data_IF_821932149028
#
_entry.id   IF_821932149028
#
_cell.length_a   1.000
_cell.length_b   1.000
_cell.length_c   1.000
_cell.angle_alpha   90.00
_cell.angle_beta   90.00
_cell.angle_gamma   90.00
#
_symmetry.space_group_name_H-M   'P 1'
#
loop_
_entity.id
_entity.type
_entity.pdbx_description
1 polymer ?
#
# COMPACT_ATOMS: atom_id res chain seq x y z
N UNK A 1 -2.52 -2.87 -7.75
CA UNK A 1 -2.62 -1.34 -7.18
C UNK A 1 -1.73 -1.24 -7.05
N UNK A 2 -1.07 0.83 -6.95
CA UNK A 2 0.02 1.02 -5.94
C UNK A 2 -0.48 2.46 -5.07
N UNK A 3 -0.20 2.33 -3.76
CA UNK A 3 -0.24 3.33 -2.96
C UNK A 3 1.17 4.38 -2.93
N UNK A 4 1.17 5.91 -2.91
CA UNK A 4 2.12 5.87 -2.21
C UNK A 4 1.68 6.80 -0.94
N UNK A 5 3.05 6.79 0.04
CA UNK A 5 2.90 6.95 0.98
C UNK A 5 4.63 7.46 0.89
N UNK A 6 4.31 8.40 2.17
CA UNK A 6 5.38 9.37 3.08
C UNK A 6 6.91 8.15 3.61
N UNK A 7 7.64 7.59 3.04
CA UNK A 7 9.07 6.94 2.99
C UNK A 7 9.02 6.22 4.39
N UNK A 8 9.22 7.72 5.90
CA UNK A 8 8.46 6.86 6.92
C UNK A 8 7.45 5.86 7.42
N UNK A 9 6.44 5.72 6.34
CA UNK A 9 5.24 4.62 6.87
C UNK A 9 5.45 3.51 5.71
N UNK A 10 6.66 3.18 5.18
CA UNK A 10 6.89 1.65 4.38
C UNK A 10 7.08 0.54 5.29
N UNK A 11 7.76 0.51 6.78
CA UNK A 11 7.87 -0.27 7.39
C UNK A 11 6.47 -0.93 7.57
N UNK A 12 5.04 0.45 7.94
CA UNK A 12 4.18 0.18 8.54
C UNK A 12 3.07 -0.17 7.62
N UNK A 13 3.34 -0.26 6.62
CA UNK A 13 2.20 -0.42 5.22
C UNK A 13 2.74 -2.19 5.05
N UNK A 14 4.03 -2.44 5.09
CA UNK A 14 4.66 -3.76 5.12
C UNK A 14 3.70 -4.85 6.04
N UNK A 15 3.53 -4.40 7.35
CA UNK A 15 2.99 -4.84 8.83
C UNK A 15 1.68 -5.03 8.31
N UNK A 16 1.15 -3.86 8.02
CA UNK A 16 -0.61 -3.76 7.61
C UNK A 16 -0.77 -5.09 6.22
N UNK A 17 -0.30 -5.02 5.15
CA UNK A 17 -0.14 -5.81 4.61
C UNK A 17 -0.07 -7.06 4.98
N UNK A 18 0.92 -7.87 5.73
CA UNK A 18 1.12 -8.80 6.47
C UNK A 18 0.41 -9.35 7.20
N UNK A 19 -0.24 -8.53 7.90
CA UNK A 19 -1.47 -9.03 8.52
C UNK A 19 -3.29 -9.14 7.92
N UNK A 20 -3.10 -8.08 7.00
CA UNK A 20 -4.38 -8.54 6.21
C UNK A 20 -5.06 -9.53 5.98
N UNK A 21 -4.43 -10.48 5.17
CA UNK A 21 -4.49 -11.99 4.81
C UNK A 21 -3.07 -12.36 4.40
N UNK A 22 -2.36 -13.02 5.10
CA UNK A 22 -1.44 -13.33 5.12
C UNK A 22 -0.84 -14.28 3.84
N UNK A 23 -1.56 -14.64 3.17
CA UNK A 23 -1.44 -15.21 1.74
C UNK A 23 -1.69 -14.65 0.84
N UNK A 24 -2.55 -13.69 0.73
CA UNK A 24 -3.75 -12.99 -0.64
C UNK A 24 -2.93 -11.61 -1.19
N UNK A 25 -2.11 -11.37 -0.40
CA UNK A 25 -1.67 -9.78 -0.05
C UNK A 25 -0.19 -9.64 -0.09
N UNK A 26 0.83 -9.26 -1.63
CA UNK A 26 2.09 -8.99 -1.50
C UNK A 26 2.62 -8.07 -2.19
N UNK A 27 3.54 -7.65 -1.49
CA UNK A 27 4.56 -6.32 -1.90
C UNK A 27 4.95 -6.50 -3.35
N UNK A 28 4.91 -6.32 -4.33
CA UNK A 28 5.45 -6.67 -5.69
C UNK A 28 6.47 -5.49 -5.85
N UNK A 29 6.84 -4.07 -5.37
CA UNK A 29 7.87 -3.45 -5.13
C UNK A 29 8.01 -2.42 -4.48
N UNK A 30 8.86 -1.36 -4.60
CA UNK A 30 8.51 -0.02 -3.72
C UNK A 30 9.30 0.63 -4.71
N UNK A 31 9.15 2.07 -5.46
CA UNK A 31 9.72 2.99 -5.79
C UNK A 31 9.75 4.03 -5.28
N UNK A 32 11.26 5.05 -5.10
CA UNK A 32 10.96 6.19 -4.41
C UNK A 32 11.10 7.50 -4.97
N UNK A 33 9.66 8.32 -4.98
CA UNK A 33 9.40 9.60 -6.02
C UNK A 33 10.12 10.55 -5.63
N UNK A 34 11.05 11.05 -7.45
CA UNK A 34 12.18 11.63 -7.40
C UNK A 34 11.60 13.14 -6.73
N UNK A 35 12.49 13.78 -6.04
CA UNK A 35 11.92 15.34 -5.11
C UNK A 35 10.82 15.11 -4.37
N UNK A 36 10.73 14.34 -3.64
CA UNK A 36 9.43 13.99 -2.79
C UNK A 36 10.50 13.42 -1.82
N UNK A 37 9.84 13.28 -0.54
CA UNK A 37 9.73 12.29 0.82
C UNK A 37 8.78 10.92 0.40
N UNK A 38 8.36 11.04 -0.26
CA UNK A 38 7.51 9.59 -0.87
C UNK A 38 8.05 8.67 -1.51
N UNK A 39 6.93 6.99 -1.15
CA UNK A 39 7.47 6.16 -2.05
C UNK A 39 6.22 5.40 -2.51
N UNK A 40 6.33 5.42 -3.95
CA UNK A 40 5.35 4.45 -4.74
C UNK A 40 5.32 2.57 -4.03
N UNK A 41 4.11 1.97 -3.34
CA UNK A 41 4.17 0.75 -3.52
C UNK A 41 3.68 -0.13 -4.02
N UNK A 42 3.69 -0.98 -4.91
CA UNK A 42 2.87 -2.21 -5.98
C UNK A 42 2.29 -3.14 -5.11
N UNK A 43 1.03 -3.27 -5.07
CA UNK A 43 0.53 -4.57 -3.97
C UNK A 43 -0.14 -5.59 -5.15
N UNK A 44 0.19 -6.44 -4.78
CA UNK A 44 -0.35 -7.49 -5.90
C UNK A 44 -1.73 -8.55 -4.35
N UNK A 45 -3.26 -8.49 -5.00
CA UNK A 45 -3.64 -9.01 -4.38
C UNK A 45 -5.10 -9.50 -5.28
N UNK A 46 -5.91 -10.91 -4.01
CA UNK A 46 -7.30 -11.32 -5.10
C UNK A 46 -8.15 -9.94 -4.85
N UNK A 47 -9.18 -9.85 -5.68
CA UNK A 47 -10.07 -8.58 -5.68
C UNK A 47 -10.82 -8.64 -4.39
N UNK A 48 -11.16 -9.99 -3.54
CA UNK A 48 -11.49 -9.81 -2.72
C UNK A 48 -10.56 -9.45 -1.03
N UNK A 49 -9.29 -9.74 -0.78
CA UNK A 49 -8.68 -9.33 -0.46
C UNK A 49 -8.35 -7.21 -0.56
N UNK A 50 -8.87 -6.50 -1.56
CA UNK A 50 -8.64 -5.33 -1.89
C UNK A 50 -9.33 -4.83 -1.25
N UNK A 51 -10.80 -4.96 -1.13
CA UNK A 51 -11.85 -3.78 -0.27
C UNK A 51 -11.06 -3.93 1.85
N UNK A 52 -10.84 -5.00 1.55
CA UNK A 52 -9.78 -5.40 3.19
C UNK A 52 -9.05 -4.81 3.39
N UNK A 53 -7.81 -4.60 2.85
CA UNK A 53 -6.76 -4.20 2.77
C UNK A 53 -6.87 -2.41 2.11
N UNK A 54 -7.32 -1.85 1.86
CA UNK A 54 -8.12 -0.19 2.24
C UNK A 54 -8.65 0.04 2.69
N UNK A 55 -9.58 -0.69 3.64
CA UNK A 55 -9.45 -0.01 4.92
C UNK A 55 -8.24 -0.27 5.64
N UNK A 56 -7.77 -1.45 5.83
CA UNK A 56 -6.91 -1.14 6.96
C UNK A 56 -5.88 -0.84 6.38
N UNK A 57 -5.25 0.19 5.10
CA UNK A 57 -4.74 0.87 5.04
C UNK A 57 -5.72 2.51 5.35
N UNK A 58 -6.51 2.29 5.33
CA UNK A 58 -7.02 3.94 5.57
C UNK A 58 -6.85 4.13 7.13
N UNK A 59 -7.06 3.20 7.86
CA UNK A 59 -7.13 2.93 9.35
C UNK A 59 -5.62 2.84 9.97
N UNK A 60 -4.80 2.43 9.12
CA UNK A 60 -3.34 2.60 9.73
C UNK A 60 -2.33 3.64 9.44
N UNK A 61 -2.84 3.98 8.29
CA UNK A 61 -2.01 5.48 7.71
C UNK A 61 -2.78 6.61 7.75
N UNK A 62 -2.73 7.33 8.85
CA UNK A 62 -3.38 8.96 9.22
C UNK A 62 -3.33 9.60 8.03
N UNK A 63 -1.81 9.82 7.29
CA UNK A 63 -1.74 10.51 6.40
C UNK A 63 -1.11 9.91 4.86
N UNK A 64 -1.53 8.80 4.53
CA UNK A 64 -1.44 8.30 3.24
C UNK A 64 -1.98 8.66 2.08
N UNK A 65 -1.48 9.89 1.13
CA UNK A 65 -2.14 10.12 0.13
C UNK A 65 -1.82 8.81 -1.20
N UNK A 66 -3.15 8.30 -1.00
CA UNK A 66 -3.59 6.92 -1.90
C UNK A 66 -3.37 7.70 -3.01
N UNK A 67 -2.62 7.61 -4.00
CA UNK A 67 -2.07 7.24 -5.71
C UNK A 67 -3.32 6.48 -6.14
N UNK A 68 -4.24 7.48 -7.07
CA UNK A 68 -5.18 7.15 -7.93
C UNK A 68 -4.78 5.36 -8.55
N UNK A 69 -6.73 4.64 -8.02
CA UNK A 69 -6.45 3.07 -8.90
C UNK A 69 -6.75 3.56 -9.96
N UNK A 70 -5.18 3.53 -10.42
CA UNK A 70 -5.42 2.65 -12.35
C UNK A 70 -6.02 1.46 -12.75
N UNK A 71 -6.78 0.81 -12.90
CA UNK A 71 -7.54 0.01 -13.58
C UNK A 71 -6.41 -0.78 -14.46
N UNK A 72 -5.40 -1.65 -14.91
CA UNK A 72 -5.12 -2.07 -15.53
C UNK A 72 -6.17 -3.06 -16.33
#
# INVERSE_FOLDING_TARGET
MSVTIAKKYLLLLQQIVAITDGSEIATLGSEAIPGSESVRVWLGFSQRAGDSLMSAIMRGLPHGEFGRIMPV
#
